data_IF_248838221844
#
_entry.id   IF_248838221844
#
_cell.length_a   1.000
_cell.length_b   1.000
_cell.length_c   1.000
_cell.angle_alpha   90.00
_cell.angle_beta   90.00
_cell.angle_gamma   90.00
#
_symmetry.space_group_name_H-M   'P 1'
#
loop_
_entity.id
_entity.type
_entity.pdbx_description
1 polymer ?
#
# COMPACT_ATOMS: atom_id res chain seq x y z
N UNK A 1 18.01 6.71 4.11
CA UNK A 1 17.26 5.55 4.67
C UNK A 1 15.83 5.59 4.47
N UNK A 2 15.24 3.89 3.48
CA UNK A 2 14.10 4.04 2.91
C UNK A 2 13.63 4.08 3.78
N UNK A 3 11.78 4.74 3.49
CA UNK A 3 10.63 4.29 3.97
C UNK A 3 9.82 3.17 3.70
N UNK A 4 9.60 1.92 3.94
CA UNK A 4 8.78 0.86 3.25
C UNK A 4 7.25 0.96 4.35
N UNK A 5 6.54 1.23 3.45
CA UNK A 5 4.45 0.70 4.00
C UNK A 5 4.04 -0.06 3.42
N UNK A 6 3.94 -1.51 5.04
CA UNK A 6 3.10 -2.54 4.50
C UNK A 6 1.58 -2.38 4.67
N UNK A 7 0.82 -2.75 3.84
CA UNK A 7 -0.54 -2.55 4.58
C UNK A 7 -1.24 -4.45 4.19
N UNK A 8 -1.77 -5.17 4.96
CA UNK A 8 -2.34 -5.99 5.07
C UNK A 8 -3.74 -5.93 5.04
N UNK A 9 -4.66 -6.65 4.10
CA UNK A 9 -5.95 -6.76 4.03
C UNK A 9 -6.01 -8.46 3.77
N UNK A 10 -7.12 -8.97 4.29
CA UNK A 10 -8.11 -10.01 4.35
C UNK A 10 -9.40 -10.00 3.53
N UNK A 11 -9.55 -11.31 2.60
CA UNK A 11 -11.00 -11.24 1.81
C UNK A 11 -10.61 -10.86 0.26
N UNK A 12 -10.82 -10.57 -0.50
CA UNK A 12 -11.39 -9.84 -1.64
C UNK A 12 -10.55 -11.05 -3.04
N UNK A 13 -11.03 -10.76 -3.68
CA UNK A 13 -10.76 -11.70 -4.96
C UNK A 13 -8.82 -11.13 -5.11
N UNK A 14 -8.45 -12.28 -6.59
CA UNK A 14 -7.42 -11.59 -6.63
C UNK A 14 -7.35 -10.17 -8.06
N UNK A 15 -8.73 -10.26 -9.14
CA UNK A 15 -8.97 -9.38 -9.85
C UNK A 15 -9.76 -8.25 -9.73
N UNK A 16 -10.75 -8.42 -8.09
CA UNK A 16 -11.03 -7.05 -7.41
C UNK A 16 -9.42 -6.14 -6.59
N UNK A 17 -8.67 -6.97 -5.99
CA UNK A 17 -7.53 -6.11 -5.83
C UNK A 17 -6.71 -5.67 -7.01
N UNK A 18 -6.27 -6.48 -7.55
CA UNK A 18 -5.40 -6.28 -8.80
C UNK A 18 -6.24 -5.02 -9.40
N UNK A 19 -6.88 -4.44 -9.32
CA UNK A 19 -7.53 -3.55 -10.11
C UNK A 19 -7.62 -2.40 -9.20
N UNK A 20 -8.02 -2.35 -7.98
CA UNK A 20 -7.54 -1.14 -7.25
C UNK A 20 -6.67 -1.30 -6.96
N UNK A 21 -5.33 -2.28 -7.02
CA UNK A 21 -4.23 -1.99 -6.40
C UNK A 21 -3.13 -1.24 -8.16
N UNK A 22 -3.89 -1.13 -9.42
CA UNK A 22 -3.08 0.03 -10.32
C UNK A 22 -3.83 1.11 -10.05
N UNK A 23 -5.05 1.21 -9.41
CA UNK A 23 -5.24 2.64 -9.36
C UNK A 23 -4.21 3.56 -8.38
N UNK A 24 -4.08 2.81 -7.16
CA UNK A 24 -3.49 2.98 -6.22
C UNK A 24 -1.66 3.09 -6.62
N UNK A 25 -1.07 2.58 -7.33
CA UNK A 25 -0.16 2.76 -7.84
C UNK A 25 0.38 4.03 -8.78
N UNK A 26 -0.51 4.32 -9.45
CA UNK A 26 0.29 5.52 -10.12
C UNK A 26 -0.12 6.46 -9.18
N UNK A 27 -0.82 6.58 -8.16
CA UNK A 27 -1.17 7.53 -7.43
C UNK A 27 0.06 8.09 -6.39
N UNK A 28 0.34 6.69 -5.78
CA UNK A 28 1.72 6.42 -4.76
C UNK A 28 3.12 6.99 -5.87
N UNK A 29 3.00 6.14 -7.07
CA UNK A 29 4.61 6.42 -7.64
C UNK A 29 4.55 8.02 -8.11
N UNK A 30 3.36 8.95 -8.59
CA UNK A 30 3.31 10.14 -8.45
C UNK A 30 3.47 11.02 -7.34
N UNK A 31 3.07 10.91 -6.07
CA UNK A 31 3.21 10.92 -4.90
C UNK A 31 5.11 10.73 -4.09
N UNK A 32 5.64 10.10 -5.33
CA UNK A 32 7.28 9.74 -4.64
C UNK A 32 7.51 8.40 -4.22
N UNK A 33 7.17 7.75 -4.25
CA UNK A 33 7.09 6.20 -4.25
C UNK A 33 8.02 5.88 -5.41
N UNK A 34 9.50 4.74 -4.70
CA UNK A 34 9.78 4.07 -5.71
C UNK A 34 9.60 3.16 -6.33
N UNK A 35 8.57 2.23 -4.85
CA UNK A 35 7.84 0.85 -5.95
C UNK A 35 6.59 0.36 -4.97
N UNK A 36 5.71 0.16 -5.79
CA UNK A 36 4.55 -0.21 -5.60
C UNK A 36 4.38 -1.53 -5.56
N UNK A 37 3.87 -2.09 -5.15
CA UNK A 37 3.48 -3.77 -5.45
C UNK A 37 2.32 -4.37 -4.94
N UNK A 38 1.52 -5.54 -5.01
CA UNK A 38 0.85 -6.41 -4.62
C UNK A 38 1.00 -7.93 -4.39
N UNK A 39 1.27 -8.91 -3.25
CA UNK A 39 1.40 -10.32 -3.31
C UNK A 39 0.41 -9.99 -2.62
N UNK A 40 0.07 -11.81 -2.43
CA UNK A 40 -0.64 -12.79 -1.78
C UNK A 40 0.51 -13.78 -0.68
N UNK A 41 0.18 -13.45 0.49
CA UNK A 41 0.77 -14.77 1.34
C UNK A 41 0.69 -15.82 1.02
N UNK A 42 1.82 -17.04 0.68
CA UNK A 42 1.07 -18.00 0.49
C UNK A 42 1.47 -19.24 1.20
N UNK A 43 2.34 -18.46 2.22
CA UNK A 43 2.26 -19.65 3.52
C UNK A 43 2.91 -18.93 5.00
N UNK A 44 2.84 -19.52 6.03
CA UNK A 44 2.82 -18.42 7.41
C UNK A 44 1.49 -18.04 8.15
N UNK A 45 1.77 -17.19 9.01
CA UNK A 45 0.49 -16.79 9.63
C UNK A 45 -0.60 -15.98 9.14
N UNK A 46 -0.09 -15.32 8.25
CA UNK A 46 -1.00 -14.58 7.49
C UNK A 46 -1.14 -15.18 6.03
N UNK A 47 -1.20 -16.49 6.11
CA UNK A 47 -1.66 -17.17 4.62
C UNK A 47 -2.86 -16.81 3.94
N UNK A 48 -2.85 -16.30 2.22
CA UNK A 48 -4.19 -16.12 1.86
C UNK A 48 -4.49 -15.07 1.94
N UNK A 49 -4.29 -13.85 2.79
CA UNK A 49 -4.10 -12.10 3.05
C UNK A 49 -3.40 -11.59 1.85
N UNK A 50 -3.49 -10.45 1.22
CA UNK A 50 -2.66 -9.68 0.79
C UNK A 50 -1.63 -9.02 1.44
N UNK A 51 -0.56 -8.64 0.93
CA UNK A 51 0.58 -7.45 0.94
C UNK A 51 0.72 -6.12 -0.15
N UNK A 52 0.40 -5.48 0.32
CA UNK A 52 0.25 -4.00 -0.20
C UNK A 52 1.85 -3.68 0.23
N UNK A 53 2.71 -3.24 -0.47
CA UNK A 53 3.80 -2.66 -0.70
C UNK A 53 4.44 -1.40 -0.95
N UNK A 54 4.40 -0.34 -0.74
CA UNK A 54 4.69 1.03 -0.62
C UNK A 54 6.26 1.70 -0.57
N UNK A 55 7.28 1.86 -1.06
CA UNK A 55 8.72 2.77 -1.11
C UNK A 55 9.06 3.70 -1.21
N UNK A 56 9.67 3.93 0.13
CA UNK A 56 9.92 5.70 -0.33
C UNK A 56 11.22 5.72 -0.22
N UNK A 57 12.50 6.86 -1.29
CA UNK A 57 14.03 6.84 -0.80
C UNK A 57 14.29 7.32 0.72
N UNK A 58 13.34 8.42 1.40
CA UNK A 58 13.51 8.77 2.83
C UNK A 58 11.79 9.18 3.26
N UNK A 59 12.54 9.86 5.01
CA UNK A 59 11.14 10.19 5.29
C UNK A 59 10.22 11.43 5.01
N UNK A 60 11.29 12.63 4.35
CA UNK A 60 10.61 13.42 3.73
C UNK A 60 9.96 13.51 2.18
N UNK A 61 10.14 12.39 1.96
CA UNK A 61 9.28 12.65 0.66
C UNK A 61 8.05 11.20 0.94
N UNK A 62 8.30 10.47 1.65
CA UNK A 62 6.84 9.67 2.64
C UNK A 62 6.27 10.66 3.00
N UNK A 63 6.88 11.44 4.04
CA UNK A 63 5.82 12.94 4.85
C UNK A 63 4.85 13.52 3.79
N UNK A 64 5.35 14.05 2.83
CA UNK A 64 4.97 14.91 1.83
C UNK A 64 4.04 13.83 0.87
N UNK A 65 4.21 12.58 0.59
CA UNK A 65 3.75 11.73 0.16
C UNK A 65 2.03 11.57 1.12
N UNK A 66 2.16 11.14 1.87
CA UNK A 66 1.19 10.78 2.96
C UNK A 66 0.40 12.00 2.79
N UNK A 67 0.50 13.51 3.29
CA UNK A 67 0.18 14.87 3.41
C UNK A 67 -0.88 15.31 1.57
N UNK A 68 -0.28 14.45 0.43
CA UNK A 68 -1.01 14.76 -0.88
C UNK A 68 -1.61 13.51 -1.27
N UNK A 69 -1.50 12.35 -0.12
CA UNK A 69 -2.83 11.17 -0.89
C UNK A 69 -3.74 11.38 0.29
N UNK A 70 -3.05 12.15 1.61
CA UNK A 70 -4.79 11.97 2.59
C UNK A 70 -5.37 13.00 1.90
N UNK A 71 -4.95 14.10 1.48
CA UNK A 71 -5.45 15.36 0.91
C UNK A 71 -6.83 15.17 -0.44
N UNK A 72 -6.17 14.13 -1.01
CA UNK A 72 -6.66 13.81 -2.28
C UNK A 72 -7.82 13.04 -2.11
N UNK A 73 -8.94 13.44 -2.78
CA UNK A 73 -10.56 12.87 -3.05
C UNK A 73 -10.11 11.59 -3.29
N UNK A 74 -9.57 11.50 -4.93
CA UNK A 74 -9.45 10.03 -5.37
C UNK A 74 -8.77 9.24 -4.67
N UNK A 75 -7.77 9.43 -4.00
CA UNK A 75 -7.68 8.18 -2.55
C UNK A 75 -8.36 7.84 -1.74
N UNK A 76 -9.16 8.87 -1.44
CA UNK A 76 -10.07 8.37 -0.19
C UNK A 76 -11.25 7.06 -1.15
N UNK A 77 -11.60 7.86 -2.53
CA UNK A 77 -12.53 6.55 -3.23
C UNK A 77 -11.34 5.57 -2.91
N UNK A 78 -10.50 4.72 -3.36
CA UNK A 78 -9.74 3.55 -3.24
C UNK A 78 -9.35 3.21 -2.38
N UNK A 79 -9.31 4.00 -1.29
CA UNK A 79 -9.80 3.45 0.19
C UNK A 79 -10.85 2.73 0.74
N UNK A 80 -12.29 3.44 -0.03
CA UNK A 80 -13.53 2.74 -0.23
C UNK A 80 -13.69 2.10 -0.75
N UNK A 81 -13.37 2.02 -2.03
CA UNK A 81 -13.49 0.85 -2.57
C UNK A 81 -12.81 -0.70 -2.40
N UNK A 82 -11.68 -0.13 -1.89
CA UNK A 82 -10.87 -1.56 -1.22
C UNK A 82 -11.42 -2.36 0.18
N UNK A 83 -11.95 -1.22 0.92
CA UNK A 83 -12.82 -1.35 2.01
C UNK A 83 -14.07 -2.01 2.25
N UNK A 84 -14.58 -2.12 0.59
CA UNK A 84 -16.11 -2.46 0.37
C UNK A 84 -16.03 -4.52 0.49
N UNK A 85 -14.54 -4.71 0.14
CA UNK A 85 -14.44 -6.16 -0.32
C UNK A 85 -13.45 -7.04 0.28
N UNK A 86 -12.21 -6.09 0.64
CA UNK A 86 -11.34 -6.32 1.89
C UNK A 86 -11.23 -6.18 3.33
N UNK A 87 -10.87 -6.25 4.17
CA UNK A 87 -11.04 -6.19 5.44
C UNK A 87 -9.13 -5.53 5.33
N UNK A 88 -8.90 -4.33 6.05
CA UNK A 88 -7.77 -3.75 7.03
C UNK A 88 -7.22 -4.63 7.70
N UNK A 89 -6.26 -5.63 8.04
CA UNK A 89 -5.54 -6.00 8.70
C UNK A 89 -4.54 -5.63 9.58
N UNK A 90 -4.02 -4.39 9.10
CA UNK A 90 -3.10 -3.77 9.60
C UNK A 90 -2.23 -2.83 8.81
N UNK A 91 -1.39 -1.83 9.20
CA UNK A 91 -0.57 -0.83 8.57
C UNK A 91 1.02 -0.86 9.39
N UNK A 92 1.80 -1.14 8.68
CA UNK A 92 3.48 -1.29 9.44
C UNK A 92 4.47 0.16 8.98
N UNK A 93 4.94 0.52 8.71
CA UNK A 93 5.90 1.20 8.96
C UNK A 93 7.46 0.89 8.75
N UNK A 94 8.20 0.45 7.75
CA UNK A 94 9.79 0.18 8.33
C UNK A 94 10.68 0.99 7.60
N UNK A 95 11.49 1.23 8.45
CA UNK A 95 13.37 1.89 8.22
C UNK A 95 14.51 1.13 7.64
N UNK A 96 14.81 0.86 6.60
CA UNK A 96 15.69 -0.03 5.77
C UNK A 96 17.19 0.90 6.49
N UNK A 97 17.91 -0.78 6.35
CA UNK A 97 18.90 -0.35 7.13
C UNK A 97 20.32 -0.68 5.86
N UNK A 98 20.90 0.22 6.21
CA UNK A 98 22.34 -0.05 5.37
C UNK A 98 23.08 -1.47 6.14
N UNK A 99 23.88 -2.17 5.12
CA UNK A 99 24.25 -3.31 5.23
C UNK A 99 25.82 -3.45 4.49
#
# INVERSE_FOLDING_TARGET
MTVTQFTRFSGGTRDSMVAVARKAKAMQEKAGAEMFRVSRFHTGPWAGQWLVVARYPDWATYGRAMDTLTGDPAWHAILTEVTGFAKLEGRTVLTGVEL
#
